data_IF_391190058050
#
_entry.id   IF_391190058050
#
_cell.length_a   1.000
_cell.length_b   1.000
_cell.length_c   1.000
_cell.angle_alpha   90.00
_cell.angle_beta   90.00
_cell.angle_gamma   90.00
#
_symmetry.space_group_name_H-M   'P 1'
#
loop_
_entity.id
_entity.type
_entity.pdbx_description
1 polymer ?
#
# COMPACT_ATOMS: atom_id res chain seq x y z
N UNK A 1 -12.61 -22.33 0.82
CA UNK A 1 -13.06 -20.86 0.25
C UNK A 1 -11.80 -19.89 0.09
N UNK A 2 -11.27 -19.40 -1.12
CA UNK A 2 -10.40 -19.19 -1.90
C UNK A 2 -10.22 -17.26 -0.81
N UNK A 3 -9.00 -17.00 -0.24
CA UNK A 3 -9.02 -15.53 0.38
C UNK A 3 -8.86 -14.69 -0.87
N UNK A 4 -9.60 -13.04 -0.62
CA UNK A 4 -9.59 -12.43 -1.96
C UNK A 4 -8.73 -11.77 -1.55
N UNK A 5 -7.95 -11.74 -0.52
CA UNK A 5 -6.79 -11.04 -0.09
C UNK A 5 -5.01 -10.88 -0.75
N UNK A 6 -5.37 -12.16 -1.14
CA UNK A 6 -3.79 -12.40 -2.09
C UNK A 6 -4.15 -11.66 -3.53
N UNK A 7 -4.74 -11.98 -4.48
CA UNK A 7 -5.02 -11.76 -5.76
C UNK A 7 -4.58 -10.50 -6.16
N UNK A 8 -4.96 -9.48 -5.36
CA UNK A 8 -5.07 -7.90 -5.04
C UNK A 8 -3.78 -7.52 -5.00
N UNK A 9 -2.50 -8.17 -4.13
CA UNK A 9 -0.99 -8.04 -3.75
C UNK A 9 -0.21 -8.14 -5.45
N UNK A 10 -0.61 -9.37 -5.82
CA UNK A 10 0.51 -9.81 -6.97
C UNK A 10 -0.02 -8.87 -8.53
N UNK A 11 -1.01 -8.57 -8.64
CA UNK A 11 -1.66 -7.69 -9.34
C UNK A 11 -1.33 -6.12 -9.40
N UNK A 12 -1.16 -5.95 -8.24
CA UNK A 12 -0.61 -4.14 -7.78
C UNK A 12 0.54 -4.45 -8.01
N UNK A 13 1.32 -5.01 -7.59
CA UNK A 13 2.83 -4.72 -7.85
C UNK A 13 3.25 -4.63 -9.42
N UNK A 14 2.28 -5.51 -10.06
CA UNK A 14 2.94 -5.49 -11.60
C UNK A 14 2.34 -4.37 -12.50
N UNK A 15 1.37 -3.70 -11.47
CA UNK A 15 1.18 -2.81 -11.90
C UNK A 15 1.42 -1.65 -11.81
N UNK A 16 2.36 -1.26 -10.54
CA UNK A 16 3.11 -0.03 -10.29
C UNK A 16 3.85 0.02 -10.94
N UNK A 17 4.70 -1.27 -11.13
CA UNK A 17 5.51 -1.52 -12.18
C UNK A 17 6.06 -0.88 -13.58
N UNK A 18 4.84 -1.66 -14.42
CA UNK A 18 4.65 -1.11 -15.62
C UNK A 18 4.26 -0.24 -15.96
N UNK A 19 4.46 0.91 -15.09
CA UNK A 19 4.06 2.48 -15.23
C UNK A 19 5.15 3.16 -15.27
N UNK A 20 6.80 2.83 -16.01
CA UNK A 20 7.87 3.24 -16.02
C UNK A 20 8.16 4.46 -14.53
N UNK A 21 8.71 3.97 -13.62
CA UNK A 21 9.51 4.66 -12.57
C UNK A 21 10.63 3.48 -12.70
N UNK A 22 11.66 4.31 -13.15
CA UNK A 22 12.66 3.88 -13.19
C UNK A 22 13.65 4.00 -11.66
N UNK A 23 13.28 3.37 -10.66
CA UNK A 23 14.13 2.85 -9.46
C UNK A 23 13.99 1.78 -8.74
N UNK A 24 14.35 0.34 -8.94
CA UNK A 24 14.54 -0.79 -8.43
C UNK A 24 14.20 -0.49 -6.60
N UNK A 25 13.41 0.84 -6.34
CA UNK A 25 14.12 0.89 -4.82
C UNK A 25 12.58 1.02 -4.37
N UNK A 26 11.72 0.27 -5.16
CA UNK A 26 10.16 0.34 -4.79
C UNK A 26 9.28 -0.95 -3.96
N UNK A 27 10.26 -1.22 -2.54
CA UNK A 27 10.21 -2.46 -2.27
C UNK A 27 9.35 -2.57 -0.98
N UNK A 28 9.32 -1.43 -0.25
CA UNK A 28 8.32 -1.68 1.52
C UNK A 28 7.91 -0.29 0.75
N UNK A 29 6.00 -0.09 0.78
CA UNK A 29 5.74 1.07 1.04
C UNK A 29 4.28 0.80 1.28
N UNK A 30 3.67 1.98 2.00
CA UNK A 30 1.77 1.99 1.28
C UNK A 30 1.13 2.48 1.00
N UNK A 31 0.40 1.59 0.63
CA UNK A 31 -0.81 2.40 -0.73
C UNK A 31 -1.85 2.75 0.42
N UNK A 32 -2.57 3.91 -0.51
CA UNK A 32 -3.84 4.52 0.23
C UNK A 32 -4.15 4.60 -1.22
N UNK A 33 -5.78 4.43 -0.72
CA UNK A 33 -6.66 4.08 -1.83
C UNK A 33 -7.99 5.11 -1.49
N UNK A 34 -8.39 5.50 -2.32
CA UNK A 34 -9.38 6.88 -2.87
C UNK A 34 -10.72 6.05 -2.59
N UNK A 35 -10.77 4.69 -1.73
CA UNK A 35 -12.29 4.02 -1.52
C UNK A 35 -12.15 4.18 0.43
N UNK A 36 -12.52 4.19 0.59
CA UNK A 36 -13.10 4.60 2.11
C UNK A 36 -13.43 3.46 2.61
N UNK A 37 -13.55 2.91 4.00
CA UNK A 37 -13.76 1.47 4.52
C UNK A 37 -14.97 0.94 4.72
N UNK A 38 -15.93 1.91 4.27
CA UNK A 38 -17.71 1.79 3.99
C UNK A 38 -17.91 1.40 2.26
N UNK A 39 -16.15 0.95 1.41
CA UNK A 39 -16.65 0.69 0.03
C UNK A 39 -16.90 2.20 -0.65
N UNK A 40 -17.16 3.05 -0.57
CA UNK A 40 -17.42 4.30 -0.92
C UNK A 40 -16.24 5.31 -1.19
N UNK A 41 -16.41 5.28 -2.94
CA UNK A 41 -14.78 6.33 -3.12
C UNK A 41 -14.44 7.13 -2.56
N UNK A 42 -13.73 8.08 -2.29
CA UNK A 42 -13.13 9.09 -1.62
C UNK A 42 -13.31 10.37 -2.61
N UNK A 43 -13.85 11.41 -1.63
CA UNK A 43 -13.75 13.01 -3.00
C UNK A 43 -13.90 13.86 -2.00
N UNK A 44 -12.80 15.28 -2.33
CA UNK A 44 -13.15 14.81 -3.94
C UNK A 44 -12.03 14.10 -4.84
N UNK A 45 -11.90 14.00 -6.14
CA UNK A 45 -11.06 13.08 -6.96
C UNK A 45 -9.76 14.08 -6.88
N UNK A 46 -9.55 15.06 -6.66
CA UNK A 46 -8.09 15.55 -6.60
C UNK A 46 -6.90 15.62 -5.26
N UNK A 47 -7.94 15.08 -4.59
CA UNK A 47 -7.32 14.80 -3.13
C UNK A 47 -6.14 14.19 -2.84
N UNK A 48 -5.62 13.33 -4.12
CA UNK A 48 -4.43 12.61 -4.23
C UNK A 48 -3.36 14.19 -4.38
N UNK A 49 -3.81 15.08 -5.08
CA UNK A 49 -2.93 15.91 -5.42
C UNK A 49 -2.78 16.45 -4.81
N UNK A 50 -3.62 16.95 -3.51
CA UNK A 50 -3.65 17.87 -2.88
C UNK A 50 -2.87 17.73 -1.54
N UNK A 51 -3.04 16.01 -1.19
CA UNK A 51 -1.59 15.58 -0.09
C UNK A 51 -0.16 15.64 -0.71
N UNK A 52 -0.63 14.98 -1.93
CA UNK A 52 1.18 14.86 -2.37
C UNK A 52 1.72 16.45 -2.62
N UNK A 53 0.89 17.46 -3.07
CA UNK A 53 1.16 18.88 -2.78
C UNK A 53 1.59 19.69 -2.06
N UNK A 54 1.00 18.94 -0.73
CA UNK A 54 1.47 19.87 0.79
C UNK A 54 2.87 18.96 1.20
N UNK A 55 3.12 17.62 0.66
CA UNK A 55 4.27 17.26 1.06
C UNK A 55 5.57 17.22 -0.12
N UNK A 56 4.92 17.79 -1.07
CA UNK A 56 6.26 17.91 -2.21
C UNK A 56 7.18 18.92 -1.78
N UNK A 57 8.52 19.31 -2.37
CA UNK A 57 9.32 20.01 -2.49
C UNK A 57 9.84 20.95 -3.08
N UNK A 58 10.28 22.32 -3.18
CA UNK A 58 10.35 22.76 -4.28
C UNK A 58 12.12 22.11 -4.51
N UNK A 59 12.58 21.61 -5.60
CA UNK A 59 13.70 22.02 -6.39
C UNK A 59 14.35 23.26 -6.26
N UNK A 60 16.23 23.22 -6.55
CA UNK A 60 16.47 24.35 -6.64
C UNK A 60 15.80 24.69 -7.98
N UNK A 61 15.35 24.11 -9.02
CA UNK A 61 15.12 24.46 -10.02
C UNK A 61 13.84 25.04 -10.08
N UNK A 62 13.40 25.39 -8.76
CA UNK A 62 11.49 26.06 -9.03
C UNK A 62 10.47 24.82 -9.25
N UNK A 63 11.50 23.65 -9.69
CA UNK A 63 10.15 22.63 -10.11
C UNK A 63 10.11 21.71 -8.61
N UNK A 64 8.43 21.35 -8.69
CA UNK A 64 7.83 20.84 -7.32
C UNK A 64 8.07 19.18 -7.80
N UNK A 65 8.86 18.54 -6.89
CA UNK A 65 9.56 17.37 -6.44
C UNK A 65 8.94 16.39 -5.86
N UNK A 66 7.91 15.68 -6.14
CA UNK A 66 7.54 14.01 -5.69
C UNK A 66 8.44 13.42 -4.38
N UNK A 67 8.59 13.53 -3.60
CA UNK A 67 9.54 12.65 -2.50
C UNK A 67 8.67 11.13 -2.16
N UNK A 68 8.99 11.02 -1.08
CA UNK A 68 8.49 9.54 -0.43
C UNK A 68 7.02 9.54 -0.46
N UNK A 69 6.71 10.80 -0.40
CA UNK A 69 4.72 10.55 -1.02
C UNK A 69 4.54 10.89 -1.94
N UNK A 70 3.73 10.44 -3.04
CA UNK A 70 3.34 10.48 -4.53
C UNK A 70 2.06 9.60 -5.22
N UNK A 71 1.87 10.48 -5.72
CA UNK A 71 0.19 10.47 -6.48
C UNK A 71 0.81 9.16 -7.80
N UNK A 72 -0.13 7.91 -7.60
CA UNK A 72 -0.06 6.81 -8.56
C UNK A 72 -1.83 6.74 -9.16
N UNK A 73 -1.84 5.65 -10.01
CA UNK A 73 -3.03 4.92 -10.51
C UNK A 73 -2.78 3.50 -10.17
N UNK A 74 -4.00 2.55 -9.47
CA UNK A 74 -3.93 1.51 -9.27
C UNK A 74 -5.66 1.16 -9.74
N UNK A 75 -5.92 0.17 -10.92
CA UNK A 75 -6.93 -0.09 -11.47
C UNK A 75 -7.59 0.99 -12.07
N UNK A 76 -7.16 2.06 -12.73
CA UNK A 76 -7.53 2.78 -13.04
C UNK A 76 -8.48 4.17 -11.84
N UNK A 77 -8.13 3.89 -10.45
CA UNK A 77 -7.86 4.86 -9.80
C UNK A 77 -7.17 5.69 -9.32
N UNK A 78 -6.91 7.10 -8.81
CA UNK A 78 -6.36 7.38 -7.80
C UNK A 78 -5.72 6.72 -6.50
N UNK A 79 -4.37 6.72 -6.24
CA UNK A 79 -3.92 6.78 -4.87
C UNK A 79 -3.14 7.35 -4.98
N UNK A 80 -2.35 7.11 -3.36
CA UNK A 80 -0.95 7.87 -2.93
C UNK A 80 -0.06 6.56 -2.53
N UNK A 81 0.87 6.73 -3.04
CA UNK A 81 1.85 6.08 -2.45
C UNK A 81 2.84 6.56 -1.44
N UNK A 82 3.33 5.66 -0.62
CA UNK A 82 4.06 6.31 0.96
C UNK A 82 5.11 5.58 1.12
N UNK A 83 5.99 6.13 0.88
CA UNK A 83 7.42 5.22 1.05
C UNK A 83 7.38 5.24 2.76
N UNK A 84 7.87 3.40 3.36
CA UNK A 84 8.28 3.24 5.00
C UNK A 84 8.95 4.04 5.19
N UNK A 85 9.76 4.41 4.75
CA UNK A 85 11.13 5.20 5.03
C UNK A 85 10.56 6.53 5.71
N UNK A 86 10.02 7.14 5.27
CA UNK A 86 8.95 8.16 5.62
C UNK A 86 8.81 8.22 7.29
N UNK A 87 8.21 7.26 7.87
CA UNK A 87 8.48 6.84 9.45
C UNK A 87 9.77 7.79 10.08
N UNK A 88 10.63 7.38 9.47
CA UNK A 88 12.00 7.54 9.78
C UNK A 88 12.62 9.11 9.53
N UNK A 89 12.31 9.29 7.94
CA UNK A 89 12.99 10.28 7.26
C UNK A 89 12.18 11.90 7.73
N UNK A 90 10.77 11.81 7.53
CA UNK A 90 10.33 12.87 8.16
C UNK A 90 9.12 12.61 9.11
N UNK A 91 8.96 11.65 10.37
CA UNK A 91 7.43 11.78 10.84
C UNK A 91 6.48 12.34 10.96
N UNK A 92 6.43 13.62 11.00
CA UNK A 92 5.62 14.56 10.58
C UNK A 92 4.98 14.75 9.42
N UNK A 93 5.68 14.34 8.31
CA UNK A 93 5.02 13.91 7.13
C UNK A 93 3.83 13.23 7.33
N UNK A 94 4.64 11.83 8.09
CA UNK A 94 4.45 10.56 8.06
C UNK A 94 2.67 10.49 8.81
N UNK A 95 2.76 11.03 9.74
CA UNK A 95 1.81 11.24 10.75
C UNK A 95 0.45 12.08 10.28
N UNK A 96 0.62 13.37 9.13
CA UNK A 96 -0.03 13.63 8.63
C UNK A 96 -0.61 12.94 7.50
N UNK A 97 0.22 11.77 7.04
CA UNK A 97 -1.25 11.23 6.04
C UNK A 97 -1.60 10.62 6.81
N UNK A 98 -0.93 9.31 7.69
CA UNK A 98 -1.72 9.07 8.82
C UNK A 98 -2.72 8.93 9.77
N UNK A 99 -2.92 10.50 10.00
CA UNK A 99 -4.37 11.08 10.64
C UNK A 99 -5.09 11.59 9.24
N UNK A 100 -4.74 12.01 8.44
CA UNK A 100 -5.47 12.34 7.20
C UNK A 100 -6.54 10.80 6.84
N UNK A 101 -5.27 9.89 6.36
CA UNK A 101 -6.13 7.92 6.50
C UNK A 101 -7.25 8.36 7.32
N UNK A 102 -7.16 7.75 8.74
CA UNK A 102 -7.70 7.49 9.93
C UNK A 102 -8.85 8.53 9.67
N UNK A 103 -8.93 9.94 9.91
CA UNK A 103 -9.82 10.81 10.14
C UNK A 103 -10.97 10.96 8.40
N UNK A 104 -10.53 10.23 7.51
CA UNK A 104 -11.57 10.03 6.21
C UNK A 104 -11.83 8.99 6.39
N UNK A 105 -11.50 7.69 7.23
CA UNK A 105 -11.64 6.24 6.95
C UNK A 105 -11.30 6.01 5.77
N UNK A 106 -9.97 6.38 5.16
CA UNK A 106 -9.37 5.54 3.97
C UNK A 106 -8.90 4.41 4.70
N UNK A 107 -9.07 3.43 3.06
CA UNK A 107 -7.75 2.40 3.69
C UNK A 107 -6.69 2.41 2.87
N UNK A 108 -5.48 1.80 3.79
CA UNK A 108 -4.37 1.66 3.61
C UNK A 108 -3.90 0.62 3.57
N UNK A 109 -2.54 -0.10 2.47
CA UNK A 109 -2.28 -1.08 2.37
C UNK A 109 -0.68 -1.50 2.74
N UNK A 110 -0.15 -2.11 3.00
CA UNK A 110 1.23 -3.02 3.13
C UNK A 110 1.38 -3.59 1.77
N UNK A 111 2.24 -2.65 0.86
CA UNK A 111 2.88 -3.42 0.09
C UNK A 111 4.60 -3.72 0.46
N UNK A 112 4.88 -4.68 0.88
CA UNK A 112 6.15 -5.20 0.91
C UNK A 112 6.50 -6.16 -0.46
N UNK A 113 7.07 -5.45 -1.02
CA UNK A 113 7.69 -6.23 -2.34
C UNK A 113 8.26 -7.59 -1.54
N UNK A 114 7.41 -8.63 -2.35
CA UNK A 114 8.05 -9.97 -1.94
C UNK A 114 8.64 -10.84 -1.56
N UNK A 115 8.86 -10.98 -0.19
CA UNK A 115 9.50 -12.23 0.26
C UNK A 115 8.53 -13.39 0.04
N UNK A 116 8.76 -15.07 -0.39
CA UNK A 116 8.07 -15.77 -0.74
C UNK A 116 7.62 -16.04 1.10
N UNK A 117 6.06 -15.87 1.56
CA UNK A 117 5.93 -16.54 2.28
C UNK A 117 4.43 -17.52 2.00
N UNK A 118 4.37 -17.81 0.64
CA UNK A 118 3.50 -19.27 0.68
C UNK A 118 4.41 -20.19 1.79
N UNK A 119 3.93 -20.22 3.18
CA UNK A 119 3.91 -21.49 3.67
C UNK A 119 3.47 -20.78 5.52
N UNK A 120 2.90 -21.62 5.91
CA UNK A 120 2.96 -21.46 6.95
C UNK A 120 1.52 -20.79 8.41
N UNK A 121 -0.05 -20.58 7.72
CA UNK A 121 -1.18 -20.82 8.95
C UNK A 121 -2.03 -21.52 8.54
N UNK A 122 -1.48 -22.77 9.29
CA UNK A 122 -2.93 -23.69 9.53
C UNK A 122 -2.47 -24.51 10.21
N UNK A 123 -2.94 -24.13 11.85
CA UNK A 123 -2.99 -25.22 12.57
C UNK A 123 -4.60 -25.87 12.89
N UNK A 124 -4.41 -27.40 12.95
CA UNK A 124 -5.61 -27.82 13.22
C UNK A 124 -5.70 -29.37 13.14
N UNK A 125 -5.22 -30.30 14.35
CA UNK A 125 -6.04 -31.23 14.48
C UNK A 125 -6.61 -32.37 13.94
N UNK A 126 -5.85 -33.57 13.47
CA UNK A 126 -6.86 -34.94 13.13
C UNK A 126 -6.33 -36.46 14.01
N UNK A 127 -6.56 -36.67 15.22
CA UNK A 127 -6.46 -37.24 15.76
C UNK A 127 -7.33 -38.69 15.11
N UNK A 128 -6.54 -39.59 14.77
CA UNK A 128 -7.09 -40.61 13.92
C UNK A 128 -6.21 -42.13 14.44
N UNK A 129 -6.46 -43.51 14.64
CA UNK A 129 -5.61 -44.42 15.44
C UNK A 129 -4.88 -45.18 14.62
N UNK A 130 -4.36 -45.86 15.19
CA UNK A 130 -3.61 -47.47 14.63
C UNK A 130 -3.59 -48.23 16.25
N UNK A 131 -4.73 -49.12 16.24
CA UNK A 131 -4.58 -49.95 15.42
C UNK A 131 -3.62 -51.33 15.49
N UNK A 132 -3.56 -51.93 16.76
CA UNK A 132 -3.15 -53.53 16.64
C UNK A 132 -1.89 -53.89 15.84
N UNK A 133 -0.95 -54.61 16.69
CA UNK A 133 -0.41 -55.61 16.18
C UNK A 133 0.13 -56.69 17.52
N UNK A 134 -0.70 -57.85 17.08
CA UNK A 134 -0.70 -58.81 18.33
C UNK A 134 1.25 -59.54 17.70
#
# INVERSE_FOLDING_TARGET
MADAGSNIKCSLLSMIVSNRIHNEEYAVSWLVEGTMQNGRTFRPSDWVDRVSGVLAKFGADHRLRYGAVRPCYVKGKKCLLVQKTLEHDDPVAFEYVSAFVRTNGLRMHDLLAGTEEEKAAGSGEAVKGLGAVA
#
